data_IF_108449793658
#
_entry.id   IF_108449793658
#
_cell.length_a   1.000
_cell.length_b   1.000
_cell.length_c   1.000
_cell.angle_alpha   90.00
_cell.angle_beta   90.00
_cell.angle_gamma   90.00
#
_symmetry.space_group_name_H-M   'P 1'
#
loop_
_entity.id
_entity.type
_entity.pdbx_description
1 polymer ?
#
# COMPACT_ATOMS: atom_id res chain seq x y z
N UNK A 1 44.69 -42.76 -3.64
CA UNK A 1 43.79 -42.55 -2.71
C UNK A 1 43.30 -40.99 -3.08
N UNK A 2 42.33 -40.43 -3.86
CA UNK A 2 42.20 -39.27 -4.07
C UNK A 2 41.13 -38.97 -2.89
N UNK A 3 41.04 -37.99 -2.31
CA UNK A 3 39.79 -37.33 -1.75
C UNK A 3 39.34 -36.75 -1.82
N UNK A 4 38.15 -36.56 -3.04
CA UNK A 4 37.76 -34.86 -3.72
C UNK A 4 37.07 -34.19 -2.44
N UNK A 5 37.17 -32.91 -1.51
CA UNK A 5 36.88 -32.47 -0.82
C UNK A 5 35.22 -31.75 -1.88
N UNK A 6 34.29 -32.08 -1.40
CA UNK A 6 33.24 -31.13 -2.31
C UNK A 6 32.53 -30.02 -1.15
N UNK A 7 33.49 -29.21 -1.59
CA UNK A 7 32.94 -27.51 -0.99
C UNK A 7 31.44 -26.87 -1.28
N UNK A 8 30.78 -27.27 -0.20
CA UNK A 8 29.25 -26.80 -0.20
C UNK A 8 29.31 -25.21 -0.10
N UNK A 9 29.20 -24.73 -1.09
CA UNK A 9 29.22 -22.58 -1.25
C UNK A 9 27.20 -22.56 -0.92
N UNK A 10 27.64 -22.08 0.17
CA UNK A 10 26.01 -22.10 1.04
C UNK A 10 25.75 -20.11 0.31
N UNK A 11 25.07 -19.81 -0.49
CA UNK A 11 25.47 -18.82 -1.11
C UNK A 11 24.03 -18.05 0.07
N UNK A 12 24.91 -17.68 1.14
CA UNK A 12 24.44 -16.60 1.99
C UNK A 12 23.67 -15.26 0.92
N UNK A 13 22.02 -15.01 0.57
CA UNK A 13 22.29 -14.14 0.03
C UNK A 13 21.60 -13.09 1.37
N UNK A 14 22.68 -11.87 1.09
CA UNK A 14 22.63 -10.88 1.81
C UNK A 14 21.22 -10.27 1.96
N UNK A 15 20.79 -10.19 2.73
CA UNK A 15 19.54 -9.20 3.00
C UNK A 15 20.01 -7.74 2.32
N UNK A 16 19.99 -7.53 0.63
CA UNK A 16 20.17 -6.45 0.33
C UNK A 16 18.94 -6.34 0.45
N UNK A 17 19.72 -4.18 0.97
CA UNK A 17 18.37 -3.24 0.88
C UNK A 17 18.13 -3.09 -0.29
N UNK A 18 17.16 -3.95 -0.42
CA UNK A 18 16.21 -3.41 -1.82
C UNK A 18 15.12 -3.36 -0.91
N UNK A 19 14.03 -2.20 -1.45
CA UNK A 19 12.58 -1.94 -1.10
C UNK A 19 12.10 -3.40 -1.84
N UNK A 20 10.97 -3.10 -1.49
CA UNK A 20 9.88 -4.36 -2.14
C UNK A 20 9.82 -4.40 -3.26
N UNK A 21 9.70 -5.29 -4.21
CA UNK A 21 9.39 -5.47 -5.69
C UNK A 21 7.98 -5.52 -5.57
N UNK A 22 7.57 -5.22 -7.19
CA UNK A 22 6.02 -5.80 -7.66
C UNK A 22 6.64 -7.26 -7.92
N UNK A 23 5.32 -8.13 -7.49
CA UNK A 23 5.90 -9.74 -7.69
C UNK A 23 6.30 -9.98 -6.51
N UNK A 24 6.59 -9.79 -5.25
CA UNK A 24 7.68 -10.18 -3.74
C UNK A 24 6.40 -10.35 -2.98
N UNK A 25 6.18 -11.13 -2.20
CA UNK A 25 5.85 -11.63 -1.36
C UNK A 25 5.30 -10.02 -0.39
N UNK A 26 4.45 -9.55 -0.36
CA UNK A 26 3.75 -8.35 1.17
C UNK A 26 4.81 -9.22 1.95
N UNK A 27 5.16 -8.34 3.13
CA UNK A 27 5.78 -8.47 4.27
C UNK A 27 4.59 -8.55 5.25
N UNK A 28 4.65 -9.43 6.07
CA UNK A 28 3.57 -9.64 7.09
C UNK A 28 4.07 -8.98 8.41
N UNK A 29 2.51 -8.27 8.67
CA UNK A 29 2.65 -7.42 9.81
C UNK A 29 1.38 -7.39 10.89
N UNK A 30 1.54 -7.07 12.06
CA UNK A 30 0.00 -6.97 12.91
C UNK A 30 0.49 -6.13 14.24
N UNK A 31 -0.56 -5.07 13.51
CA UNK A 31 0.29 -3.39 14.14
C UNK A 31 -1.17 -3.11 15.16
N UNK A 32 -1.13 -2.22 16.44
CA UNK A 32 -2.15 -1.78 16.88
C UNK A 32 -2.73 -0.61 16.01
N UNK A 33 -3.85 -0.47 15.68
CA UNK A 33 -5.02 0.48 15.19
C UNK A 33 -4.87 1.60 15.91
N UNK A 34 -5.02 3.27 15.43
CA UNK A 34 -5.18 4.29 16.01
C UNK A 34 -6.28 4.65 15.93
N UNK A 35 -7.26 4.42 15.23
CA UNK A 35 -8.77 4.72 14.79
C UNK A 35 -9.59 3.50 15.22
N UNK A 36 -9.22 2.70 16.38
CA UNK A 36 -10.12 1.22 16.54
C UNK A 36 -11.72 1.41 16.69
N UNK A 37 -11.64 2.69 16.90
CA UNK A 37 -13.57 2.44 17.26
C UNK A 37 -14.18 2.89 16.09
N UNK A 38 -13.55 3.61 15.08
CA UNK A 38 -14.11 3.53 13.78
C UNK A 38 -13.93 2.62 12.52
N UNK A 39 -12.86 1.96 12.85
CA UNK A 39 -12.52 1.12 12.01
C UNK A 39 -12.89 -0.56 12.42
N UNK A 40 -13.61 -0.67 13.75
CA UNK A 40 -13.92 -1.93 14.55
C UNK A 40 -13.26 -3.00 14.98
N UNK A 41 -11.84 -2.65 14.88
CA UNK A 41 -10.36 -3.55 14.75
C UNK A 41 -9.87 -2.79 15.58
N UNK A 42 -8.83 -3.71 17.12
CA UNK A 42 -8.13 -2.93 17.92
C UNK A 42 -6.44 -3.14 17.28
N UNK A 43 -6.27 -4.55 16.53
CA UNK A 43 -5.39 -4.68 15.92
C UNK A 43 -5.29 -5.53 14.51
N UNK A 44 -4.68 -4.93 13.69
CA UNK A 44 -4.57 -5.47 12.15
C UNK A 44 -3.71 -6.04 12.15
N UNK A 45 -3.60 -7.57 11.39
CA UNK A 45 -2.62 -8.40 10.59
C UNK A 45 -3.11 -8.23 9.10
N UNK A 46 -2.12 -8.17 8.39
CA UNK A 46 -2.04 -7.88 6.75
C UNK A 46 -2.70 -10.05 6.11
N UNK A 47 -1.82 -10.96 7.27
CA UNK A 47 -1.93 -12.05 7.01
C UNK A 47 -3.06 -12.77 7.23
N UNK A 48 -4.25 -11.75 7.52
CA UNK A 48 -6.19 -12.50 8.23
C UNK A 48 -6.47 -11.93 6.68
N UNK A 49 -5.84 -10.91 5.92
CA UNK A 49 -6.79 -10.37 4.60
C UNK A 49 -6.00 -11.35 3.59
N UNK A 50 -4.27 -11.74 3.59
CA UNK A 50 -4.22 -11.98 1.83
C UNK A 50 -3.16 -13.56 2.30
N UNK A 51 -2.80 -13.93 1.58
CA UNK A 51 -2.05 -15.31 1.60
C UNK A 51 -3.08 -16.78 2.27
N UNK A 52 -1.84 -17.65 1.90
CA UNK A 52 -2.65 -18.87 2.90
C UNK A 52 -3.87 -19.55 4.00
N UNK A 53 -3.27 -18.27 4.80
CA UNK A 53 -4.24 -18.33 6.42
C UNK A 53 -5.02 -17.24 5.97
N UNK A 54 -5.57 -16.78 5.33
CA UNK A 54 -6.17 -15.38 4.94
C UNK A 54 -8.15 -15.59 5.73
N UNK A 55 -7.71 -14.91 6.49
CA UNK A 55 -9.43 -15.35 7.62
C UNK A 55 -10.43 -14.55 6.55
N UNK A 56 -10.53 -13.20 6.38
CA UNK A 56 -11.36 -12.24 5.55
C UNK A 56 -11.40 -13.04 4.30
N UNK A 57 -12.14 -13.74 4.18
CA UNK A 57 -13.20 -14.15 3.04
C UNK A 57 -13.41 -13.32 1.79
N UNK A 58 -14.02 -12.11 2.48
CA UNK A 58 -14.28 -10.86 1.25
C UNK A 58 -13.55 -10.01 0.90
N UNK A 59 -11.99 -10.15 1.35
CA UNK A 59 -11.04 -9.78 0.82
C UNK A 59 -10.26 -10.06 -0.57
N UNK A 60 -10.25 -9.99 -1.14
CA UNK A 60 -9.28 -9.70 -2.91
C UNK A 60 -8.64 -9.00 -2.92
N UNK A 61 -8.32 -8.12 -2.03
CA UNK A 61 -6.90 -6.98 -2.87
C UNK A 61 -6.86 -5.93 -1.25
N UNK A 62 -5.62 -5.69 -1.13
CA UNK A 62 -5.26 -5.02 -0.29
C UNK A 62 -4.58 -3.56 -0.15
N UNK A 63 -4.67 -2.35 -0.36
CA UNK A 63 -4.26 -1.23 -0.11
C UNK A 63 -3.57 -0.21 1.01
N UNK A 64 -2.46 -0.99 1.14
CA UNK A 64 -1.43 -0.23 2.03
C UNK A 64 -0.85 1.08 1.81
N UNK A 65 -0.69 1.93 2.26
CA UNK A 65 -0.71 3.58 2.17
C UNK A 65 0.51 4.03 3.34
N UNK A 66 1.82 3.92 3.34
CA UNK A 66 2.34 4.63 4.36
C UNK A 66 2.42 6.13 4.57
N UNK A 67 2.08 6.35 5.75
CA UNK A 67 2.09 7.93 5.46
C UNK A 67 3.08 8.02 7.10
N UNK A 68 3.26 9.93 7.40
CA UNK A 68 3.46 10.24 8.77
C UNK A 68 2.75 11.54 9.00
N UNK A 69 2.26 12.05 10.00
CA UNK A 69 1.72 13.11 10.86
C UNK A 69 2.35 14.26 10.04
N UNK A 70 3.00 14.69 9.82
CA UNK A 70 4.29 15.87 9.21
C UNK A 70 4.31 16.05 8.02
N UNK A 71 3.93 14.88 7.35
CA UNK A 71 3.74 14.60 5.34
C UNK A 71 2.34 15.22 4.73
N UNK A 72 3.09 16.79 4.67
CA UNK A 72 1.90 17.12 3.89
C UNK A 72 1.13 16.59 2.54
N UNK A 73 2.23 15.88 1.30
CA UNK A 73 1.26 15.11 0.18
C UNK A 73 0.39 13.95 0.72
N UNK A 74 1.13 13.77 2.01
CA UNK A 74 -0.01 12.22 2.86
C UNK A 74 -1.23 12.52 3.49
N UNK A 75 -1.43 13.90 3.83
CA UNK A 75 -2.46 14.27 4.33
C UNK A 75 -3.44 14.63 3.11
N UNK A 76 -3.16 14.96 1.76
CA UNK A 76 -4.15 15.49 0.50
C UNK A 76 -4.54 14.03 -0.01
N UNK A 77 -3.56 12.75 0.50
CA UNK A 77 -3.84 11.45 -0.09
C UNK A 77 -5.06 11.25 1.01
N UNK A 78 -5.23 11.38 1.70
CA UNK A 78 -5.96 11.12 2.85
C UNK A 78 -7.71 10.79 2.37
N UNK A 79 -8.76 11.92 1.79
CA UNK A 79 -9.15 11.84 1.11
C UNK A 79 -9.65 11.15 0.01
N UNK A 80 -8.64 10.78 -1.24
CA UNK A 80 -8.52 10.06 -2.06
C UNK A 80 -9.04 8.44 -1.54
N UNK A 81 -8.09 8.04 -0.42
CA UNK A 81 -8.81 6.76 0.44
C UNK A 81 -9.44 6.36 1.12
N UNK A 82 -10.12 7.30 1.92
CA UNK A 82 -11.05 7.29 2.09
C UNK A 82 -12.69 7.02 1.01
N UNK A 83 -12.36 7.45 0.07
CA UNK A 83 -13.07 7.56 -1.26
C UNK A 83 -13.22 6.14 -1.55
N UNK A 84 -11.59 5.37 -2.18
CA UNK A 84 -11.04 4.11 -2.65
C UNK A 84 -11.71 3.01 -2.05
N UNK A 85 -11.89 3.16 -0.56
CA UNK A 85 -12.12 2.26 0.75
C UNK A 85 -13.96 2.56 0.23
N UNK A 86 -14.35 3.45 0.81
CA UNK A 86 -16.36 3.88 0.68
C UNK A 86 -16.74 3.11 -1.07
N UNK A 87 -15.94 2.82 -2.27
CA UNK A 87 -16.15 2.44 -3.61
C UNK A 87 -16.11 1.10 -3.62
N UNK A 88 -14.78 0.51 -3.11
CA UNK A 88 -14.67 -0.80 -3.48
C UNK A 88 -14.48 -1.85 -2.34
N UNK A 89 -15.30 -1.19 -1.24
CA UNK A 89 -15.32 -2.34 0.47
C UNK A 89 -15.71 -3.38 -0.23
N UNK A 90 -17.09 -2.87 -0.37
CA UNK A 90 -17.76 -4.16 -1.15
C UNK A 90 -17.47 -5.07 -1.83
N UNK A 91 -16.43 -4.70 -2.52
CA UNK A 91 -16.30 -5.22 -4.15
C UNK A 91 -14.19 -6.06 -4.13
N UNK A 92 -14.03 -6.04 -2.44
CA UNK A 92 -13.22 -6.61 -1.58
C UNK A 92 -12.17 -5.93 -1.56
N UNK A 93 -12.22 -5.00 -1.80
CA UNK A 93 -10.94 -3.67 -1.46
C UNK A 93 -10.65 -4.03 -0.25
N UNK A 94 -9.79 -3.72 0.76
CA UNK A 94 -9.47 -3.57 2.46
C UNK A 94 -8.25 -2.34 1.68
N UNK A 95 -8.58 -1.29 2.33
CA UNK A 95 -7.43 -0.49 2.06
C UNK A 95 -7.11 0.16 3.96
N UNK A 96 -5.49 0.10 4.08
CA UNK A 96 -5.02 0.17 5.22
C UNK A 96 -3.67 1.14 5.24
N UNK A 97 -3.98 2.02 6.24
CA UNK A 97 -3.24 3.38 6.30
C UNK A 97 -2.09 2.73 7.59
N UNK A 98 -0.85 2.95 7.12
CA UNK A 98 0.48 2.41 8.43
C UNK A 98 0.70 3.87 8.58
N UNK A 99 0.86 4.69 9.79
CA UNK A 99 1.54 5.90 10.62
C UNK A 99 2.70 5.21 10.98
N UNK A 100 4.08 6.55 10.45
CA UNK A 100 5.08 5.93 10.68
C UNK A 100 6.04 7.17 11.75
N UNK A 101 5.07 7.83 12.69
CA UNK A 101 5.43 8.35 13.75
C UNK A 101 5.78 7.60 14.50
N UNK A 102 7.10 8.31 14.97
CA UNK A 102 7.78 7.27 16.16
C UNK A 102 7.60 8.04 17.70
N UNK A 103 7.55 9.38 18.12
CA UNK A 103 7.64 9.53 19.35
C UNK A 103 5.73 10.14 19.35
N UNK A 104 5.39 10.03 20.65
CA UNK A 104 4.16 10.32 21.14
C UNK A 104 3.49 12.00 20.91
N UNK A 105 3.71 12.49 20.49
CA UNK A 105 3.53 13.58 19.93
C UNK A 105 3.12 13.81 18.24
N UNK A 106 3.74 13.26 17.68
CA UNK A 106 3.68 12.66 16.43
C UNK A 106 2.36 11.74 16.25
N UNK A 107 2.30 10.59 17.12
CA UNK A 107 1.44 9.53 17.07
C UNK A 107 -0.34 10.49 17.12
N UNK A 108 -0.37 11.35 18.16
CA UNK A 108 -1.12 12.21 19.02
C UNK A 108 -1.83 12.76 17.73
N UNK A 109 -0.53 14.11 17.12
CA UNK A 109 -0.93 14.33 15.49
C UNK A 109 -1.49 13.44 14.63
N UNK A 110 -0.72 12.12 14.25
CA UNK A 110 -1.75 11.20 13.36
C UNK A 110 -3.08 10.90 13.87
N UNK A 111 -3.43 10.33 15.18
CA UNK A 111 -4.90 10.48 15.50
C UNK A 111 -5.62 11.80 15.34
N UNK A 112 -5.29 12.79 15.08
CA UNK A 112 -6.02 13.70 15.07
C UNK A 112 -6.03 14.41 13.66
N UNK A 113 -5.03 13.96 12.79
CA UNK A 113 -5.24 14.07 11.38
C UNK A 113 -6.17 12.95 10.74
N UNK A 114 -6.24 11.71 11.15
CA UNK A 114 -7.30 10.79 10.94
C UNK A 114 -8.89 11.12 11.45
N UNK A 115 -9.03 11.61 12.50
CA UNK A 115 -10.30 12.01 13.03
C UNK A 115 -10.96 13.00 12.45
N UNK A 116 -9.84 13.84 12.13
CA UNK A 116 -10.06 15.19 11.48
C UNK A 116 -10.67 14.75 9.26
N UNK A 117 -9.87 13.74 9.20
CA UNK A 117 -10.08 13.29 7.70
C UNK A 117 -11.83 12.34 7.54
N UNK A 118 -11.80 11.66 8.41
CA UNK A 118 -13.01 11.17 8.75
C UNK A 118 -12.85 9.49 8.28
N UNK A 119 -11.70 8.99 8.43
CA UNK A 119 -11.19 7.45 7.92
C UNK A 119 -11.64 6.69 8.40
N UNK A 120 -12.63 5.58 8.14
CA UNK A 120 -13.17 4.60 8.61
C UNK A 120 -12.08 3.37 8.45
N UNK A 121 -11.54 3.67 7.53
CA UNK A 121 -10.76 2.58 7.38
C UNK A 121 -9.68 2.00 8.31
N UNK A 122 -9.01 0.64 8.59
CA UNK A 122 -7.42 0.90 9.50
C UNK A 122 -6.58 1.54 9.50
N UNK A 123 -6.33 2.58 10.57
CA UNK A 123 -5.01 3.48 10.50
C UNK A 123 -4.14 2.67 11.58
N UNK A 124 -3.10 1.92 11.19
CA UNK A 124 -2.34 1.56 11.94
C UNK A 124 -1.04 2.37 12.15
N UNK A 125 -0.41 1.77 13.68
CA UNK A 125 1.20 2.49 13.94
C UNK A 125 2.26 1.81 13.90
N UNK A 126 2.92 1.66 12.90
CA UNK A 126 4.16 1.16 13.36
C UNK A 126 5.11 2.15 13.72
N UNK A 127 5.35 2.22 14.95
CA UNK A 127 5.99 3.30 15.88
C UNK A 127 7.37 3.32 15.91
N UNK A 128 7.87 1.79 15.81
CA UNK A 128 9.69 1.35 15.66
C UNK A 128 9.96 1.28 13.98
N UNK A 129 9.21 1.90 12.98
CA UNK A 129 9.82 2.06 11.58
C UNK A 129 9.64 0.53 10.83
N UNK A 130 9.67 -0.94 12.12
CA UNK A 130 10.11 -2.01 11.41
C UNK A 130 9.36 -2.65 10.30
N UNK A 131 7.88 -2.35 10.10
CA UNK A 131 7.29 -2.51 8.93
C UNK A 131 7.81 -1.89 7.85
N UNK A 132 7.87 0.14 8.11
CA UNK A 132 8.33 0.75 7.13
C UNK A 132 9.56 0.43 6.43
N UNK A 133 10.04 -0.15 7.46
CA UNK A 133 11.90 -0.22 6.74
C UNK A 133 11.61 -1.95 5.67
N UNK A 134 10.96 -2.71 5.96
CA UNK A 134 10.40 -3.86 5.15
C UNK A 134 9.91 -3.31 3.65
N UNK A 135 8.93 -2.71 3.64
CA UNK A 135 8.16 -2.11 2.54
C UNK A 135 9.07 -1.00 2.05
N UNK A 136 9.54 0.42 2.80
CA UNK A 136 9.59 1.02 1.97
C UNK A 136 11.37 1.24 1.57
N UNK A 137 11.96 0.59 2.41
CA UNK A 137 13.89 0.09 2.72
C UNK A 137 13.83 1.56 3.20
N UNK A 138 15.24 2.43 3.73
CA UNK A 138 15.73 3.66 4.35
C UNK A 138 15.42 4.53 4.22
N UNK A 139 14.68 5.16 2.72
CA UNK A 139 15.05 5.85 2.13
C UNK A 139 13.89 6.44 0.92
N UNK A 140 12.86 5.47 1.61
CA UNK A 140 11.28 5.76 0.36
C UNK A 140 10.48 7.21 0.44
N UNK A 141 10.39 7.32 -0.47
CA UNK A 141 9.08 8.60 -0.60
C UNK A 141 7.91 8.56 0.34
N UNK A 142 7.32 9.60 0.72
CA UNK A 142 6.06 9.60 1.38
C UNK A 142 5.23 10.59 0.74
N UNK A 143 4.28 9.74 0.22
CA UNK A 143 3.19 8.98 0.63
C UNK A 143 4.10 7.91 -0.49
N UNK A 144 3.77 6.42 0.12
CA UNK A 144 4.14 5.04 -0.71
C UNK A 144 2.90 4.12 -0.57
N UNK A 145 2.63 3.57 -1.72
CA UNK A 145 1.55 2.64 -1.71
C UNK A 145 1.51 1.81 -2.05
N UNK A 146 1.40 0.32 -1.73
CA UNK A 146 1.54 -0.94 -2.44
C UNK A 146 -0.04 -1.62 -2.17
N UNK A 147 -0.08 -2.23 -3.78
CA UNK A 147 -1.52 -2.77 -3.74
C UNK A 147 -1.01 -4.57 -4.15
N UNK A 148 -1.70 -5.18 -3.15
CA UNK A 148 -1.21 -6.69 -2.44
C UNK A 148 -2.00 -7.34 -3.17
N UNK A 149 -2.26 -8.41 -3.61
CA UNK A 149 -3.31 -9.46 -4.24
C UNK A 149 -3.28 -10.23 -3.16
N UNK A 150 -4.51 -11.22 -3.31
CA UNK A 150 -5.26 -12.18 -2.30
C UNK A 150 -4.20 -13.12 -2.34
N UNK A 151 -3.52 -13.89 -2.69
CA UNK A 151 -2.31 -14.86 -3.25
C UNK A 151 -1.05 -14.18 -2.29
N UNK A 152 -1.15 -12.74 -1.12
CA UNK A 152 0.15 -12.21 -0.37
C UNK A 152 1.08 -11.44 -1.66
N UNK A 153 0.87 -11.54 -3.06
CA UNK A 153 2.02 -11.10 -3.78
C UNK A 153 2.01 -9.41 -3.77
N UNK A 154 2.73 -8.76 -4.16
CA UNK A 154 2.55 -6.88 -4.61
C UNK A 154 2.36 -6.94 -6.01
N UNK A 155 1.08 -6.06 -6.31
CA UNK A 155 0.05 -6.17 -7.74
C UNK A 155 1.14 -5.24 -8.15
N UNK A 156 1.19 -3.97 -7.19
CA UNK A 156 1.73 -2.35 -7.81
C UNK A 156 2.71 -1.52 -6.63
N UNK A 157 3.09 -0.82 -6.80
CA UNK A 157 3.66 0.01 -6.09
C UNK A 157 3.54 1.51 -6.63
N UNK A 158 2.99 2.28 -5.80
CA UNK A 158 2.86 3.96 -6.10
C UNK A 158 3.74 4.63 -4.85
N UNK A 159 4.79 5.91 -5.71
CA UNK A 159 5.54 6.64 -4.92
C UNK A 159 5.26 8.11 -5.39
N UNK A 160 4.98 9.22 -3.82
CA UNK A 160 4.33 10.57 -3.78
C UNK A 160 2.75 10.45 -4.32
N UNK A 161 2.63 11.54 -4.43
CA UNK A 161 0.96 11.80 -4.70
C UNK A 161 0.55 12.74 -5.65
N UNK A 162 0.31 12.80 -6.45
CA UNK A 162 0.04 12.86 -7.61
C UNK A 162 -1.55 13.13 -8.57
N UNK A 163 -2.30 14.00 -8.93
CA UNK A 163 -3.62 13.93 -9.58
C UNK A 163 -3.62 12.68 -10.74
N UNK A 164 -2.42 12.42 -11.08
CA UNK A 164 -2.15 11.32 -12.19
C UNK A 164 -2.13 9.61 -11.38
N UNK A 165 -1.11 9.87 -10.39
CA UNK A 165 -1.09 8.70 -9.92
C UNK A 165 -2.51 8.19 -8.97
N UNK A 166 -3.23 9.10 -8.54
CA UNK A 166 -4.42 8.46 -8.13
C UNK A 166 -5.43 8.11 -8.96
N UNK A 167 -5.54 8.66 -10.46
CA UNK A 167 -6.22 8.21 -11.57
C UNK A 167 -5.45 6.54 -11.99
N UNK A 168 -4.39 6.31 -11.93
CA UNK A 168 -3.21 5.05 -12.52
C UNK A 168 -3.89 4.47 -11.34
N UNK A 169 -3.95 4.52 -9.87
CA UNK A 169 -4.29 3.73 -8.64
C UNK A 169 -5.76 3.35 -8.79
N UNK A 170 -6.71 3.88 -9.00
CA UNK A 170 -8.07 4.33 -9.11
C UNK A 170 -8.66 2.25 -10.50
N UNK A 171 -7.04 3.06 -11.85
CA UNK A 171 -7.73 2.15 -12.91
C UNK A 171 -7.47 0.88 -12.36
N UNK A 172 -5.88 0.59 -11.81
CA UNK A 172 -5.41 -0.60 -11.52
C UNK A 172 -6.06 -1.31 -10.27
N UNK A 173 -6.75 -0.38 -8.61
CA UNK A 173 -8.00 -1.46 -8.42
C UNK A 173 -8.93 -1.97 -8.78
N UNK A 174 -9.32 -1.31 -10.13
CA UNK A 174 -10.58 -1.90 -10.63
C UNK A 174 -9.38 -3.19 -11.56
N UNK A 175 -8.93 -3.09 -12.52
CA UNK A 175 -8.40 -4.12 -13.36
C UNK A 175 -7.82 -5.36 -11.73
N UNK A 176 -7.52 -4.99 -10.88
CA UNK A 176 -7.30 -6.15 -10.24
C UNK A 176 -8.49 -6.70 -9.47
N UNK A 177 -9.67 -6.14 -9.26
CA UNK A 177 -10.90 -6.52 -8.65
C UNK A 177 -12.11 -7.32 -9.67
N UNK A 178 -10.83 -6.88 -10.89
CA UNK A 178 -11.80 -7.90 -12.28
C UNK A 178 -13.15 -6.66 -12.96
N UNK A 179 -12.95 -5.24 -12.39
CA UNK A 179 -13.85 -4.38 -12.77
C UNK A 179 -13.59 -4.29 -14.05
N UNK A 180 -14.99 -3.53 -15.29
CA UNK A 180 -14.56 -3.20 -16.30
C UNK A 180 -14.18 -1.59 -16.16
N UNK A 181 -12.86 -1.24 -17.41
CA UNK A 181 -12.62 -0.18 -16.76
C UNK A 181 -13.55 1.01 -17.24
N UNK A 182 -12.94 2.56 -16.45
CA UNK A 182 -13.94 3.30 -16.18
C UNK A 182 -13.81 3.36 -17.98
N UNK A 183 -15.09 3.58 -18.64
CA UNK A 183 -15.47 4.47 -20.22
C UNK A 183 -14.72 5.90 -19.98
N UNK A 184 -13.59 6.00 -20.68
CA UNK A 184 -12.99 7.53 -20.75
C UNK A 184 -14.53 8.76 -21.44
N UNK A 185 -14.37 9.60 -20.18
CA UNK A 185 -15.17 10.22 -20.86
C UNK A 185 -15.15 10.34 -22.28
N UNK A 186 -16.37 10.66 -22.69
CA UNK A 186 -16.81 10.86 -24.42
C UNK A 186 -16.26 12.13 -24.34
N UNK A 187 -15.17 12.58 -25.00
CA UNK A 187 -14.75 14.06 -25.51
C UNK A 187 -13.39 14.06 -25.28
N UNK A 188 -12.25 13.22 -24.81
CA UNK A 188 -10.73 13.98 -25.44
C UNK A 188 -10.68 13.42 -26.46
N UNK A 189 -10.73 14.14 -26.99
CA UNK A 189 -10.29 13.97 -29.00
C UNK A 189 -8.32 14.01 -28.74
N UNK A 190 -8.38 12.66 -29.47
CA UNK A 190 -6.91 12.75 -30.10
C UNK A 190 -6.50 14.16 -30.19
N UNK A 191 -5.68 14.41 -29.53
CA UNK A 191 -4.79 15.79 -30.56
C UNK A 191 -4.13 15.58 -31.88
N UNK A 192 -4.47 16.17 -32.78
CA UNK A 192 -4.45 16.02 -34.32
C UNK A 192 -2.62 15.67 -34.36
N UNK A 193 -2.05 14.91 -34.50
CA UNK A 193 -0.85 13.90 -34.80
C UNK A 193 -0.04 15.50 -35.88
N UNK A 194 1.28 15.75 -35.38
CA UNK A 194 2.11 17.14 -36.45
C UNK A 194 2.36 16.65 -37.44
N UNK A 195 1.73 17.69 -38.37
CA UNK A 195 1.82 17.05 -39.82
C UNK A 195 3.52 17.40 -40.37
N UNK A 196 3.75 16.20 -40.32
CA UNK A 196 5.00 16.51 -41.08
C UNK A 196 5.04 17.36 -42.17
N UNK A 197 5.74 18.42 -42.39
CA UNK A 197 6.04 18.74 -43.50
C UNK A 197 7.27 18.70 -44.03
N UNK A 198 6.84 19.13 -45.93
CA UNK A 198 8.07 18.46 -46.73
C UNK A 198 9.54 19.63 -46.91
#
# INVERSE_FOLDING_TARGET
MHVAALALALLLAEPGDSALSVGAPAPAFLLPTLNADAAGVARLGLQRMVGPGAEDAAARLVLISFFASWCQPCQKEMPFLAQLDREYRDRGLRVVSVDIDTDEAGIESARKLVAGAGLRHPVVSDRFNIVARRYLGEKAPLPSLFLVRKDGTVARIERGYTQEATTFLRAAVRAELGLAALERPAGAERSPRPKDHP
#
